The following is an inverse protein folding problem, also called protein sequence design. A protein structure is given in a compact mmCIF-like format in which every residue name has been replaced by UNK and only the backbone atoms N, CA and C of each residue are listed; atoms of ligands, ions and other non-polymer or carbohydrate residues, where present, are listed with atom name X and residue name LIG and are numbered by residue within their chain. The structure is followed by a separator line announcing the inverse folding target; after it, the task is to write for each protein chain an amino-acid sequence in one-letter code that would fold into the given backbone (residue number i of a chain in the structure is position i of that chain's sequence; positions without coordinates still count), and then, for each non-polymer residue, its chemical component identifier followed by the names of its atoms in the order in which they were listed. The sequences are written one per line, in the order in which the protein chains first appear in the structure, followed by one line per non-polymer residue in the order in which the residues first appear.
data_IF_326842918300
#
_entry.id   IF_326842918300
#
_cell.length_a   1.000
_cell.length_b   1.000
_cell.length_c   1.000
_cell.angle_alpha   90.00
_cell.angle_beta   90.00
_cell.angle_gamma   90.00
#
_symmetry.space_group_name_H-M   'P 1'
#
loop_
_entity.id
_entity.type
_entity.pdbx_description
1 polymer ?
#
# COMPACT_ATOMS: atom_id res chain seq x y z
N UNK A 1 -21.96 8.12 -8.94
CA UNK A 1 -22.62 9.02 -8.12
C UNK A 1 -23.40 8.28 -7.08
N UNK A 2 -22.76 8.06 -5.81
CA UNK A 2 -22.98 6.88 -4.62
C UNK A 2 -23.80 7.68 -3.68
N UNK A 3 -23.35 8.83 -3.19
CA UNK A 3 -24.39 9.80 -2.24
C UNK A 3 -25.52 10.10 -2.09
N UNK A 4 -25.97 10.66 -3.47
CA UNK A 4 -27.58 10.74 -3.78
C UNK A 4 -28.24 9.84 -3.98
N UNK A 5 -27.73 8.31 -4.21
CA UNK A 5 -28.67 7.31 -4.34
C UNK A 5 -28.52 6.39 -2.65
N UNK A 6 -27.74 7.36 -1.50
CA UNK A 6 -27.77 6.88 -0.31
C UNK A 6 -27.17 5.47 -0.11
N UNK A 7 -26.54 5.01 -0.88
CA UNK A 7 -25.27 3.93 -0.94
C UNK A 7 -24.60 3.90 0.05
N UNK A 8 -24.72 2.89 1.10
CA UNK A 8 -23.45 2.77 2.07
C UNK A 8 -22.62 1.87 1.53
N UNK A 9 -21.50 1.16 1.94
CA UNK A 9 -20.48 0.25 2.34
C UNK A 9 -19.59 0.88 3.18
N UNK A 10 -19.37 -0.71 3.73
CA UNK A 10 -18.25 -0.69 4.95
C UNK A 10 -16.91 -0.76 4.03
N UNK A 11 -16.44 0.05 4.86
CA UNK A 11 -14.70 0.08 4.67
C UNK A 11 -13.90 -0.14 5.38
N UNK A 12 -12.52 -1.07 5.24
CA UNK A 12 -11.23 -1.25 6.36
C UNK A 12 -10.58 0.07 6.69
N UNK A 13 -10.21 0.33 8.29
CA UNK A 13 -9.61 1.63 8.46
C UNK A 13 -8.27 1.08 8.96
N UNK A 14 -7.16 1.90 8.90
CA UNK A 14 -6.05 1.22 9.21
C UNK A 14 -6.10 2.14 10.53
N UNK A 15 -5.42 1.32 11.86
CA UNK A 15 -4.95 2.51 12.76
C UNK A 15 -3.53 2.47 12.63
N UNK A 16 -2.69 3.53 12.66
CA UNK A 16 -1.06 4.13 12.86
C UNK A 16 -0.78 4.15 14.07
N UNK A 17 -0.02 3.98 14.74
CA UNK A 17 0.68 4.33 15.76
C UNK A 17 2.40 3.93 16.36
N UNK A 18 2.63 4.56 17.09
CA UNK A 18 4.24 4.56 17.33
C UNK A 18 4.25 4.64 18.58
N UNK A 19 5.00 2.93 19.44
CA UNK A 19 5.50 3.37 20.41
C UNK A 19 4.52 2.83 21.58
N UNK A 20 3.43 2.60 21.04
CA UNK A 20 2.18 2.46 22.11
C UNK A 20 1.16 3.13 21.49
N UNK A 21 1.61 4.37 21.41
CA UNK A 21 0.62 5.31 21.38
C UNK A 21 0.35 5.63 20.06
N UNK A 22 -1.35 5.67 19.56
CA UNK A 22 -2.35 6.15 18.43
C UNK A 22 -1.70 7.76 17.98
N UNK A 23 -1.87 7.05 16.69
CA UNK A 23 -1.22 8.97 16.03
C UNK A 23 -2.44 9.24 15.05
N UNK A 24 -3.49 8.08 13.84
CA UNK A 24 -4.28 8.58 13.30
C UNK A 24 -4.93 6.98 13.01
N UNK A 25 -6.21 7.63 12.38
CA UNK A 25 -6.89 6.28 11.20
C UNK A 25 -6.85 6.57 9.87
N UNK A 26 -6.80 5.83 9.18
CA UNK A 26 -6.35 6.16 7.37
C UNK A 26 -6.54 4.96 6.87
N UNK A 27 -6.56 5.10 5.62
CA UNK A 27 -6.51 4.25 4.55
C UNK A 27 -5.72 3.71 4.05
N UNK A 28 -4.35 4.29 4.26
CA UNK A 28 -2.95 3.88 3.59
C UNK A 28 -2.02 4.50 4.42
N UNK A 29 -0.94 4.39 4.19
CA UNK A 29 0.74 4.81 4.55
C UNK A 29 1.31 4.82 3.79
N UNK A 30 2.46 5.36 4.03
CA UNK A 30 3.61 5.24 3.01
C UNK A 30 4.97 5.63 3.35
N UNK A 31 5.89 4.75 3.39
CA UNK A 31 7.58 5.20 3.86
C UNK A 31 8.52 5.22 2.46
N UNK A 32 9.44 6.42 2.61
CA UNK A 32 10.31 6.01 1.72
C UNK A 32 9.88 7.15 0.48
N UNK A 33 10.13 6.94 -0.58
CA UNK A 33 9.76 7.61 -1.86
C UNK A 33 8.62 7.89 -1.66
N UNK A 34 7.23 7.82 -1.61
CA UNK A 34 6.16 7.85 -1.98
C UNK A 34 5.42 9.03 -0.45
N UNK A 35 5.88 8.73 0.28
CA UNK A 35 6.05 9.38 1.58
C UNK A 35 6.13 10.72 1.42
N UNK A 36 7.83 10.87 1.25
CA UNK A 36 8.40 12.06 1.15
C UNK A 36 7.75 12.88 -0.12
N UNK A 37 7.30 11.94 -1.25
CA UNK A 37 6.79 12.18 -2.21
C UNK A 37 5.36 13.28 -1.76
N UNK A 38 4.72 12.71 -1.05
CA UNK A 38 3.32 13.10 -0.75
C UNK A 38 3.59 14.71 0.67
N UNK A 39 4.83 14.35 0.78
CA UNK A 39 4.81 15.63 2.67
C UNK A 39 5.69 16.69 1.06
N UNK A 40 6.26 16.34 0.62
CA UNK A 40 6.54 17.77 -0.91
C UNK A 40 4.78 18.08 -1.45
N UNK A 41 4.41 17.73 -2.20
CA UNK A 41 2.93 17.70 -2.53
C UNK A 41 2.23 18.62 -1.51
N UNK A 42 2.63 18.22 0.02
CA UNK A 42 1.97 18.76 0.66
C UNK A 42 1.84 20.56 1.14
N UNK A 43 3.51 19.87 1.40
CA UNK A 43 4.46 21.39 1.26
C UNK A 43 3.74 22.96 0.38
N UNK A 44 3.96 21.86 -0.98
CA UNK A 44 4.03 23.28 -2.08
C UNK A 44 2.12 23.08 -2.67
N UNK A 45 1.33 22.90 -1.63
CA UNK A 45 -0.39 23.30 -2.34
C UNK A 45 -0.62 24.65 -2.64
N UNK A 46 0.48 25.79 -3.07
CA UNK A 46 0.13 26.46 -3.98
C UNK A 46 0.08 26.71 -5.56
N UNK A 47 1.21 25.41 -5.51
CA UNK A 47 0.72 25.08 -7.18
C UNK A 47 -0.33 24.44 -7.65
N UNK A 48 -0.45 24.49 -9.31
CA UNK A 48 -1.37 23.63 -9.49
C UNK A 48 -1.39 22.08 -9.44
N UNK A 49 -2.31 21.18 -9.59
CA UNK A 49 -2.79 20.02 -8.62
C UNK A 49 -1.16 19.09 -9.40
N UNK A 50 -1.25 19.45 -11.05
CA UNK A 50 -0.50 19.12 -12.11
C UNK A 50 1.33 19.00 -11.64
N UNK A 51 1.27 20.48 -11.62
CA UNK A 51 2.52 20.72 -11.49
C UNK A 51 3.34 20.67 -10.47
N UNK A 52 2.91 20.58 -8.99
CA UNK A 52 2.77 19.75 -8.07
C UNK A 52 3.21 18.66 -7.77
N UNK A 53 2.70 17.41 -8.31
CA UNK A 53 3.15 16.55 -8.43
C UNK A 53 4.08 15.75 -9.49
N UNK A 54 4.25 16.64 -10.43
CA UNK A 54 5.46 16.76 -11.17
C UNK A 54 6.60 17.04 -10.35
N UNK A 55 6.67 18.55 -9.90
CA UNK A 55 7.66 19.14 -8.84
C UNK A 55 8.24 18.13 -7.88
N UNK A 56 7.21 17.62 -6.99
CA UNK A 56 7.13 16.57 -5.59
C UNK A 56 7.69 15.54 -6.24
N UNK A 57 7.60 14.70 -7.51
CA UNK A 57 8.10 13.26 -7.81
C UNK A 57 9.90 13.77 -8.03
N UNK A 58 9.96 14.50 -9.24
CA UNK A 58 11.39 14.92 -9.98
C UNK A 58 12.16 15.65 -8.22
N UNK A 59 11.45 16.23 -7.37
CA UNK A 59 12.47 16.86 -6.71
C UNK A 59 12.68 15.59 -5.31
N UNK A 60 11.72 14.36 -4.93
CA UNK A 60 11.90 13.15 -4.52
C UNK A 60 12.82 12.24 -4.95
N UNK A 61 12.93 12.30 -6.51
CA UNK A 61 13.95 11.17 -7.42
C UNK A 61 15.26 11.70 -7.32
N UNK A 62 15.41 13.11 -7.26
CA UNK A 62 16.30 13.73 -7.37
C UNK A 62 17.21 13.22 -5.83
N UNK A 63 16.29 12.98 -5.31
CA UNK A 63 16.82 12.64 -3.39
C UNK A 63 16.64 11.25 -3.15
N UNK A 64 16.90 10.38 -4.19
CA UNK A 64 16.10 8.94 -4.20
C UNK A 64 17.18 8.69 -3.30
N UNK A 65 16.83 7.69 -2.22
CA UNK A 65 17.86 7.03 -1.23
C UNK A 65 16.88 5.60 -0.27
N UNK A 66 17.44 4.61 -0.30
CA UNK A 66 17.01 3.72 0.46
C UNK A 66 17.10 4.20 1.81
N UNK A 67 16.24 3.61 2.31
CA UNK A 67 15.72 3.10 4.13
C UNK A 67 16.21 1.67 4.39
N UNK A 68 17.26 1.36 5.75
CA UNK A 68 17.40 0.44 6.20
C UNK A 68 16.14 0.27 7.17
N UNK A 69 15.28 -0.80 7.04
CA UNK A 69 14.73 -1.16 7.75
C UNK A 69 14.20 -2.71 8.10
N UNK A 70 13.42 -2.85 9.45
CA UNK A 70 12.88 -4.00 9.73
C UNK A 70 11.60 -4.44 9.43
N UNK A 71 10.67 -5.26 8.21
CA UNK A 71 9.62 -5.12 8.37
C UNK A 71 8.93 -6.22 8.74
N UNK A 72 8.02 -6.23 9.74
CA UNK A 72 7.23 -7.74 10.46
C UNK A 72 5.46 -7.57 9.85
N UNK A 73 5.35 -8.57 9.21
CA UNK A 73 3.53 -8.44 9.05
C UNK A 73 3.28 -9.83 8.84
N UNK A 74 1.84 -10.04 9.14
CA UNK A 74 0.72 -11.05 8.95
C UNK A 74 0.41 -11.14 7.82
N UNK A 75 0.41 -12.45 7.11
CA UNK A 75 -0.01 -13.08 6.22
C UNK A 75 -2.19 -12.96 6.30
N UNK A 76 -2.65 -12.28 5.43
CA UNK A 76 -4.25 -12.55 5.62
C UNK A 76 -4.66 -13.83 4.55
N UNK A 77 -5.03 -14.42 5.33
CA UNK A 77 -4.90 -16.03 4.89
C UNK A 77 -4.92 -17.71 5.62
N UNK A 78 -4.50 -17.59 6.97
CA UNK A 78 -4.58 -18.48 8.16
C UNK A 78 -6.49 -18.71 8.19
N UNK A 79 -7.28 -18.09 7.57
CA UNK A 79 -8.48 -18.53 7.95
C UNK A 79 -9.63 -17.89 6.81
N UNK A 80 -9.52 -18.35 5.63
CA UNK A 80 -10.70 -18.15 4.93
C UNK A 80 -10.54 -19.42 3.78
N UNK A 81 -11.11 -20.27 4.60
CA UNK A 81 -11.74 -21.73 3.54
C UNK A 81 -12.73 -22.34 4.53
N UNK A 82 -13.50 -21.86 5.00
CA UNK A 82 -14.38 -22.26 5.80
C UNK A 82 -16.19 -21.95 5.81
N UNK A 83 -16.42 -21.41 4.18
CA UNK A 83 -17.80 -21.59 3.76
C UNK A 83 -17.93 -22.09 2.65
N UNK A 84 -17.54 -23.45 2.43
CA UNK A 84 -18.67 -24.67 1.93
C UNK A 84 -17.56 -25.86 1.80
N UNK A 85 -18.26 -26.31 3.35
CA UNK A 85 -18.47 -28.28 3.26
C UNK A 85 -18.46 -28.26 4.29
N UNK A 86 -19.81 -28.34 4.93
CA UNK A 86 -20.00 -29.33 6.13
C UNK A 86 -19.87 -30.97 6.07
N UNK A 87 -18.83 -31.16 6.82
CA UNK A 87 -18.87 -32.19 7.24
C UNK A 87 -17.30 -33.06 8.32
N UNK A 88 -17.35 -33.39 8.97
CA UNK A 88 -16.35 -34.15 10.15
C UNK A 88 -15.31 -32.88 10.49
N UNK A 89 -15.62 -33.82 11.72
CA UNK A 89 -14.32 -32.97 13.07
C UNK A 89 -13.10 -33.43 12.73
N UNK A 90 -12.75 -32.72 13.95
CA UNK A 90 -10.64 -32.84 14.88
C UNK A 90 -9.95 -32.11 13.60
N UNK A 91 -9.85 -30.84 13.49
CA UNK A 91 -8.26 -30.44 14.93
C UNK A 91 -8.20 -29.36 14.97
N UNK A 92 -8.30 -28.74 16.18
CA UNK A 92 -8.00 -27.46 16.68
C UNK A 92 -6.46 -27.01 16.25
N UNK A 93 -6.46 -26.54 15.12
CA UNK A 93 -5.53 -26.22 14.20
C UNK A 93 -5.37 -24.63 15.17
N UNK A 94 -4.05 -24.78 15.88
CA UNK A 94 -3.26 -23.32 16.25
C UNK A 94 -2.96 -22.57 14.97
N UNK A 95 -4.20 -21.45 14.74
CA UNK A 95 -4.18 -20.64 13.87
C UNK A 95 -3.57 -19.43 14.03
N UNK A 96 -2.72 -19.25 14.97
CA UNK A 96 -2.01 -18.16 15.40
C UNK A 96 -0.88 -18.10 13.78
N UNK A 97 -1.70 -16.97 12.99
CA UNK A 97 -0.38 -16.97 12.04
C UNK A 97 0.85 -16.08 12.41
N UNK A 98 2.02 -16.85 11.43
CA UNK A 98 3.00 -17.03 12.00
C UNK A 98 3.39 -14.95 11.76
N UNK A 99 4.20 -14.72 12.48
CA UNK A 99 4.93 -13.26 11.90
C UNK A 99 6.25 -13.49 10.99
N UNK A 100 5.45 -12.66 10.03
CA UNK A 100 7.42 -12.74 9.46
C UNK A 100 7.89 -11.81 9.07
N UNK A 101 8.74 -11.72 9.11
CA UNK A 101 9.93 -10.59 8.93
C UNK A 101 11.09 -10.30 7.46
N UNK A 102 10.86 -9.36 6.96
CA UNK A 102 11.95 -8.97 6.23
C UNK A 102 12.15 -7.82 6.40
N UNK A 103 14.09 -7.72 5.90
CA UNK A 103 14.93 -6.89 6.78
C UNK A 103 15.46 -6.40 5.28
N UNK A 104 16.47 -5.22 5.06
CA UNK A 104 17.18 -4.96 4.15
C UNK A 104 16.54 -3.21 3.84
N UNK A 105 17.49 -2.87 2.62
CA UNK A 105 17.37 -1.30 1.92
C UNK A 105 16.14 -1.17 1.13
N UNK A 106 15.62 -0.89 1.62
CA UNK A 106 13.94 0.12 0.73
C UNK A 106 13.74 1.09 0.03
N UNK A 107 13.45 1.74 -0.98
CA UNK A 107 13.06 2.63 -1.23
C UNK A 107 11.82 3.06 -1.22
N UNK A 108 10.77 2.73 -1.59
CA UNK A 108 9.30 2.68 -1.11
C UNK A 108 8.75 1.31 -0.13
N UNK A 109 8.13 1.88 0.80
CA UNK A 109 6.79 0.80 1.17
C UNK A 109 5.38 1.57 1.41
N UNK A 110 4.60 0.67 1.34
CA UNK A 110 3.12 1.16 1.11
C UNK A 110 2.55 0.12 1.48
N UNK A 111 1.63 0.57 2.38
CA UNK A 111 0.18 0.00 3.13
C UNK A 111 -0.91 0.43 2.58
N UNK A 112 -1.46 -0.43 2.01
CA UNK A 112 -3.27 0.16 1.72
C UNK A 112 -4.37 -0.92 1.85
N UNK A 113 -5.10 -0.14 2.41
CA UNK A 113 -6.27 -0.86 3.00
C UNK A 113 -7.41 -0.57 1.83
N UNK A 114 -7.37 0.16 0.93
CA UNK A 114 -8.16 0.34 -0.16
C UNK A 114 -7.36 0.49 -1.25
N UNK A 115 -7.83 0.37 -2.87
CA UNK A 115 -7.25 0.50 -3.85
C UNK A 115 -6.36 1.82 -4.21
N UNK A 116 -6.97 2.62 -3.30
CA UNK A 116 -6.15 3.55 -3.72
C UNK A 116 -6.00 4.21 -5.18
N UNK A 117 -7.11 4.48 -6.18
CA UNK A 117 -6.76 5.02 -7.56
C UNK A 117 -5.83 6.65 -7.18
N UNK A 118 -5.82 7.14 -8.58
CA UNK A 118 -5.72 8.79 -8.32
C UNK A 118 -5.10 8.58 -9.71
N UNK A 119 -4.48 10.10 -10.09
CA UNK A 119 -4.21 10.78 -11.65
C UNK A 119 -2.32 9.73 -11.71
N UNK A 120 -1.83 9.14 -11.15
CA UNK A 120 -0.71 8.10 -10.87
C UNK A 120 -1.17 7.06 -11.03
N UNK A 121 -1.33 6.85 -10.41
CA UNK A 121 -2.01 4.97 -10.39
C UNK A 121 -3.55 5.24 -11.27
N UNK A 122 -3.98 4.70 -12.58
CA UNK A 122 -5.70 4.57 -12.70
C UNK A 122 -5.99 3.37 -12.03
N UNK A 123 -5.71 2.71 -12.11
CA UNK A 123 -5.98 0.84 -11.31
C UNK A 123 -5.79 1.07 -10.07
N UNK A 124 -5.67 1.69 -9.16
CA UNK A 124 -4.67 2.02 -7.98
C UNK A 124 -3.51 1.65 -7.46
N UNK A 125 -2.98 1.84 -6.26
CA UNK A 125 -1.70 1.47 -5.87
C UNK A 125 -1.58 -0.29 -5.76
N UNK A 126 -2.74 -0.85 -5.18
CA UNK A 126 -3.23 -2.14 -4.69
C UNK A 126 -4.59 -2.31 -5.53
N UNK A 127 -5.01 -2.82 -7.02
CA UNK A 127 -5.93 -3.08 -7.05
C UNK A 127 -7.41 -3.83 -6.64
N UNK A 128 -6.42 -5.23 -6.25
CA UNK A 128 -6.89 -6.40 -5.67
C UNK A 128 -7.17 -6.34 -4.30
N UNK A 129 -7.15 -4.84 -3.74
CA UNK A 129 -7.09 -4.98 -2.22
C UNK A 129 -8.71 -5.05 -2.10
N UNK A 130 -9.49 -5.78 -1.30
CA UNK A 130 -10.85 -5.63 -0.96
C UNK A 130 -11.28 -4.54 0.12
N UNK A 131 -12.39 -3.80 0.00
CA UNK A 131 -12.28 -2.70 1.06
C UNK A 131 -12.59 -3.40 2.48
N UNK A 132 -13.23 -4.46 2.69
CA UNK A 132 -14.25 -5.17 4.01
C UNK A 132 -13.81 -6.42 4.25
N UNK A 133 -12.53 -6.63 4.08
CA UNK A 133 -12.48 -8.20 4.68
C UNK A 133 -11.17 -8.10 5.61
N UNK A 134 -10.62 -7.03 6.25
CA UNK A 134 -9.90 -7.29 7.74
C UNK A 134 -8.57 -6.90 7.58
N UNK A 135 -8.14 -6.72 5.52
CA UNK A 135 -6.61 -7.32 5.60
C UNK A 135 -6.53 -6.14 4.60
N UNK A 136 -4.97 -5.55 4.92
CA UNK A 136 -4.34 -4.48 3.86
C UNK A 136 -3.30 -5.47 2.98
N UNK A 137 -2.70 -4.62 1.87
CA UNK A 137 -1.87 -4.96 0.75
C UNK A 137 -0.48 -4.16 1.22
N UNK A 138 0.38 -4.78 1.67
CA UNK A 138 1.63 -4.28 1.41
C UNK A 138 2.66 -4.58 0.61
N UNK A 139 3.04 -3.89 0.14
CA UNK A 139 4.20 -3.34 -0.71
C UNK A 139 5.13 -2.49 -0.55
N UNK A 140 6.62 -3.23 -1.56
CA UNK A 140 7.64 -2.79 -0.89
C UNK A 140 8.51 -2.87 -1.99
N UNK A 141 9.62 -1.79 -2.31
CA UNK A 141 10.17 -1.78 -3.42
C UNK A 141 11.48 -1.77 -2.98
N UNK A 142 12.32 -2.79 -2.73
CA UNK A 142 13.34 -3.17 -2.21
C UNK A 142 14.76 -1.98 -2.93
N UNK A 143 15.78 -1.78 -2.50
CA UNK A 143 16.91 -0.86 -2.84
C UNK A 143 17.20 -1.53 -4.51
N UNK A 144 17.06 -0.82 -5.63
CA UNK A 144 17.37 -0.63 -7.19
C UNK A 144 18.21 0.75 -7.61
N UNK A 145 18.36 0.56 -8.74
CA UNK A 145 19.39 1.69 -9.69
C UNK A 145 17.79 2.72 -9.98
N UNK A 146 18.09 3.59 -10.01
CA UNK A 146 17.26 5.20 -10.67
C UNK A 146 16.24 4.61 -11.58
N UNK A 147 17.06 3.78 -12.82
CA UNK A 147 16.91 3.76 -13.86
C UNK A 147 15.40 2.79 -13.70
N UNK A 148 16.06 1.56 -13.14
CA UNK A 148 15.16 0.83 -12.51
C UNK A 148 13.83 1.40 -11.98
N UNK A 149 13.77 2.28 -11.29
CA UNK A 149 13.00 2.49 -9.98
C UNK A 149 12.06 3.31 -11.08
N UNK A 150 12.57 4.56 -11.96
CA UNK A 150 12.02 5.59 -12.42
C UNK A 150 10.98 4.65 -13.83
N UNK A 151 11.42 3.13 -14.10
CA UNK A 151 10.47 2.09 -15.26
C UNK A 151 9.39 1.50 -14.19
N UNK A 152 9.89 1.53 -12.73
CA UNK A 152 8.48 0.98 -12.01
C UNK A 152 7.09 1.88 -11.68
N UNK A 153 7.73 3.56 -11.94
CA UNK A 153 6.93 4.29 -11.41
C UNK A 153 5.54 3.82 -12.36
N UNK A 154 6.78 4.20 -14.15
CA UNK A 154 6.38 4.54 -15.39
C UNK A 154 5.22 3.53 -15.77
N UNK A 155 5.43 2.23 -14.96
CA UNK A 155 4.33 1.08 -14.75
C UNK A 155 3.54 1.39 -14.55
N UNK A 156 3.01 2.11 -13.18
CA UNK A 156 2.02 2.24 -12.19
C UNK A 156 1.46 3.57 -13.12
N UNK A 157 1.80 4.28 -13.57
CA UNK A 157 1.25 5.31 -14.31
C UNK A 157 0.85 4.93 -15.58
N UNK A 158 0.58 3.85 -16.59
CA UNK A 158 0.31 3.11 -17.68
C UNK A 158 -1.10 2.23 -17.46
N UNK A 159 -2.07 2.72 -18.09
CA UNK A 159 -3.31 1.81 -17.92
C UNK A 159 -3.26 0.27 -18.38
N UNK A 160 -2.29 0.43 -19.52
CA UNK A 160 -1.82 -0.89 -20.05
C UNK A 160 -0.56 -2.35 -19.23
N UNK A 161 -0.07 -1.24 -18.05
CA UNK A 161 0.85 -2.09 -17.92
C UNK A 161 0.91 -2.55 -16.14
N UNK A 162 -0.42 -2.07 -15.75
CA UNK A 162 -0.69 -2.94 -14.09
C UNK A 162 -0.92 -4.09 -14.04
N UNK A 163 -0.41 -4.89 -14.51
CA UNK A 163 -0.41 -6.53 -14.39
C UNK A 163 0.38 -7.09 -13.77
N UNK A 164 0.46 -7.56 -12.19
CA UNK A 164 0.91 -8.61 -11.87
C UNK A 164 2.29 -8.85 -11.94
N UNK A 165 3.07 -8.50 -11.26
CA UNK A 165 4.26 -9.48 -10.85
C UNK A 165 4.61 -9.29 -9.29
N UNK A 166 4.74 -10.20 -8.87
CA UNK A 166 4.90 -10.75 -7.22
C UNK A 166 6.84 -10.66 -7.50
N UNK A 167 7.37 -9.19 -6.94
CA UNK A 167 8.98 -9.71 -6.70
C UNK A 167 9.20 -10.26 -6.22
N UNK A 168 10.07 -11.54 -6.59
CA UNK A 168 10.86 -12.74 -6.21
C UNK A 168 11.97 -12.11 -5.07
#
# INVERSE_FOLDING_TARGET
MHIILGHIRSVDVCTFSSAGKLLCFGFSAMFGFGGRTLALAEKYRWMSPSQRRDFAIIKALAKLKPEDCKISFLLAGCSQNKQERKSQRSAESDCGGHWQTIQGQFLNISIMAMPCPCSMAPRGFTPDTRLHNGSMALRVVRNTTRSEFVKHLKRHSSVKNQGLYRYN
#
